data_IF_359751678140
#
_entry.id   IF_359751678140
#
_cell.length_a   1.000
_cell.length_b   1.000
_cell.length_c   1.000
_cell.angle_alpha   90.00
_cell.angle_beta   90.00
_cell.angle_gamma   90.00
#
_symmetry.space_group_name_H-M   'P 1'
#
loop_
_entity.id
_entity.type
_entity.pdbx_description
1 polymer ?
#
# COMPACT_ATOMS: atom_id res chain seq x y z
N UNK A 1 -8.30 -20.65 -14.86
CA UNK A 1 -7.28 -20.54 -13.74
C UNK A 1 -7.91 -20.94 -12.72
N UNK A 2 -7.05 -21.71 -11.84
CA UNK A 2 -7.49 -21.90 -10.55
C UNK A 2 -6.83 -21.34 -9.62
N UNK A 3 -7.63 -21.39 -8.18
CA UNK A 3 -7.95 -20.23 -6.99
C UNK A 3 -6.09 -20.98 -6.55
N UNK A 4 -5.37 -22.34 -7.03
CA UNK A 4 -4.04 -22.27 -6.68
C UNK A 4 -3.09 -21.64 -7.66
N UNK A 5 -3.49 -21.81 -9.11
CA UNK A 5 -2.50 -21.27 -9.89
C UNK A 5 -2.88 -19.61 -9.23
N UNK A 6 -3.83 -19.03 -8.74
CA UNK A 6 -4.01 -17.65 -9.17
C UNK A 6 -2.96 -17.26 -7.95
N UNK A 7 -3.59 -17.52 -6.84
CA UNK A 7 -2.34 -17.81 -5.60
C UNK A 7 -0.65 -18.23 -6.17
N UNK A 8 -0.47 -18.65 -6.60
CA UNK A 8 0.63 -18.71 -7.36
C UNK A 8 1.79 -17.50 -8.05
N UNK A 9 0.52 -17.04 -9.38
CA UNK A 9 1.32 -15.90 -9.71
C UNK A 9 1.17 -14.84 -8.83
N UNK A 10 -0.24 -14.74 -8.23
CA UNK A 10 0.26 -13.67 -7.14
C UNK A 10 1.25 -13.50 -6.48
N UNK A 11 2.28 -14.54 -6.47
CA UNK A 11 3.31 -14.39 -5.33
C UNK A 11 4.47 -14.11 -6.23
N UNK A 12 4.19 -14.65 -7.42
CA UNK A 12 5.62 -14.20 -8.81
C UNK A 12 5.52 -13.06 -8.79
N UNK A 13 4.44 -12.28 -9.34
CA UNK A 13 4.58 -11.00 -9.38
C UNK A 13 5.03 -10.28 -8.42
N UNK A 14 4.67 -10.35 -6.72
CA UNK A 14 4.81 -10.16 -5.60
C UNK A 14 6.61 -9.96 -5.48
N UNK A 15 7.54 -11.27 -5.39
CA UNK A 15 8.05 -11.35 -5.93
C UNK A 15 9.40 -10.61 -7.18
N UNK A 16 8.56 -10.55 -7.85
CA UNK A 16 9.76 -9.60 -9.12
C UNK A 16 9.28 -8.14 -8.69
N UNK A 17 8.48 -7.26 -8.41
CA UNK A 17 8.17 -6.51 -7.98
C UNK A 17 7.96 -5.85 -6.39
N UNK A 18 8.76 -6.45 -5.75
CA UNK A 18 8.71 -6.50 -4.26
C UNK A 18 8.11 -4.39 -3.73
N UNK A 19 7.18 -4.43 -3.04
CA UNK A 19 6.54 -3.35 -2.67
C UNK A 19 7.09 -2.82 -1.97
N UNK A 20 8.40 -3.33 -1.08
CA UNK A 20 9.03 -3.42 -0.02
C UNK A 20 10.20 -1.63 -0.29
N UNK A 21 11.01 -1.52 -1.78
CA UNK A 21 11.25 -0.91 -1.64
C UNK A 21 10.85 0.87 -2.12
N UNK A 22 9.52 0.56 -2.26
CA UNK A 22 8.83 2.01 -2.71
C UNK A 22 8.00 2.37 -1.41
N UNK A 23 7.97 1.36 -0.52
CA UNK A 23 7.11 1.47 0.51
C UNK A 23 8.56 2.33 1.65
N UNK A 24 10.02 1.90 1.42
CA UNK A 24 10.93 2.41 2.54
C UNK A 24 10.93 3.90 1.79
N UNK A 25 10.66 4.68 0.30
CA UNK A 25 11.12 5.50 0.22
C UNK A 25 9.96 6.24 0.24
N UNK A 26 8.81 5.87 0.11
CA UNK A 26 7.74 6.64 0.93
C UNK A 26 7.36 6.88 2.42
N UNK A 27 8.01 6.13 2.96
CA UNK A 27 8.23 5.95 4.50
C UNK A 27 9.22 7.20 5.21
N UNK A 28 10.37 7.23 4.17
CA UNK A 28 11.25 8.36 4.42
C UNK A 28 10.85 9.85 4.39
N UNK A 29 10.27 9.76 2.82
CA UNK A 29 9.48 10.97 2.54
C UNK A 29 8.69 11.38 3.53
N UNK A 30 7.57 10.74 4.69
CA UNK A 30 6.77 10.99 5.07
C UNK A 30 7.23 11.54 6.35
N UNK A 31 8.56 10.81 7.03
CA UNK A 31 9.24 10.99 8.01
C UNK A 31 10.12 12.49 8.04
N UNK A 32 10.69 12.84 6.68
CA UNK A 32 11.49 13.88 6.31
C UNK A 32 10.16 14.82 5.99
N UNK A 33 9.11 14.76 5.54
CA UNK A 33 7.60 15.73 5.48
C UNK A 33 8.16 16.74 6.58
N UNK A 34 7.89 16.78 7.88
CA UNK A 34 7.95 17.80 8.94
C UNK A 34 6.44 18.04 9.34
N UNK A 35 5.98 16.90 8.71
CA UNK A 35 3.97 16.71 8.68
C UNK A 35 4.00 16.34 10.50
N UNK A 36 4.89 15.39 10.32
CA UNK A 36 4.43 14.35 11.93
C UNK A 36 5.55 14.51 12.87
N UNK A 37 5.16 14.89 14.00
CA UNK A 37 5.38 15.43 15.75
C UNK A 37 5.96 13.99 16.28
N UNK A 38 6.87 13.65 15.72
CA UNK A 38 7.61 12.26 16.01
C UNK A 38 7.95 12.00 17.34
N UNK A 39 8.39 13.49 17.98
CA UNK A 39 8.80 13.52 19.58
C UNK A 39 7.77 13.45 20.84
N UNK A 40 6.70 13.77 19.86
CA UNK A 40 5.15 14.04 20.87
C UNK A 40 4.52 12.58 21.06
N UNK A 41 4.93 11.70 20.09
CA UNK A 41 4.00 10.64 19.92
C UNK A 41 4.22 9.66 20.76
N UNK A 42 3.53 9.04 21.39
CA UNK A 42 3.30 8.01 22.56
C UNK A 42 4.19 7.01 21.65
N UNK A 43 5.30 6.18 22.40
CA UNK A 43 5.61 5.09 22.00
C UNK A 43 4.96 3.55 21.98
N UNK A 44 4.44 3.70 22.31
CA UNK A 44 2.89 2.79 22.66
C UNK A 44 1.87 2.74 21.61
N UNK A 45 1.74 4.13 21.22
CA UNK A 45 0.23 4.72 20.09
C UNK A 45 0.66 3.81 18.78
N UNK A 46 -0.10 2.94 18.10
CA UNK A 46 -0.32 2.55 17.09
C UNK A 46 -0.97 3.46 16.19
N UNK A 47 -1.30 4.42 16.60
CA UNK A 47 -1.66 5.56 15.75
C UNK A 47 -0.97 6.39 14.47
N UNK A 48 0.35 6.60 15.28
CA UNK A 48 1.02 6.97 14.01
C UNK A 48 1.33 6.07 13.02
N UNK A 49 1.56 5.48 13.01
CA UNK A 49 2.30 3.84 12.08
C UNK A 49 0.86 3.37 11.41
N UNK A 50 -0.01 3.82 11.79
CA UNK A 50 -1.39 3.80 11.38
C UNK A 50 -1.16 5.11 9.87
N UNK A 51 -1.61 6.29 10.23
CA UNK A 51 -1.48 7.07 9.80
C UNK A 51 -0.65 7.33 8.26
N UNK A 52 0.93 6.61 8.83
CA UNK A 52 1.95 6.69 7.49
C UNK A 52 1.78 5.32 6.82
N UNK A 53 1.29 4.36 7.50
CA UNK A 53 1.22 3.77 6.37
C UNK A 53 -0.13 3.43 5.64
N UNK A 54 -1.20 4.25 6.08
CA UNK A 54 -2.16 4.44 4.91
C UNK A 54 -2.01 5.29 3.91
N UNK A 55 -0.82 6.61 4.76
CA UNK A 55 -0.82 7.50 3.34
C UNK A 55 0.21 6.47 2.30
N UNK A 56 1.21 5.85 2.54
CA UNK A 56 1.97 5.35 2.00
C UNK A 56 0.97 4.17 0.92
N UNK A 57 0.07 3.18 1.02
CA UNK A 57 -0.50 2.62 0.43
C UNK A 57 -1.59 3.54 -0.78
N UNK A 58 -2.01 4.80 0.10
CA UNK A 58 -2.71 5.44 -1.22
C UNK A 58 -1.95 6.20 -2.16
N UNK A 59 -0.97 6.84 -1.67
CA UNK A 59 0.47 6.91 -3.09
C UNK A 59 0.46 6.11 -3.70
N UNK A 60 1.02 4.58 -2.96
CA UNK A 60 1.16 4.07 -4.05
C UNK A 60 -0.18 3.34 -5.36
N UNK A 61 -1.28 3.47 -4.34
CA UNK A 61 -2.58 3.11 -5.28
C UNK A 61 -3.00 4.55 -6.14
N UNK A 62 -2.81 5.81 -5.82
CA UNK A 62 -2.60 6.69 -6.80
C UNK A 62 -1.70 6.66 -7.64
N UNK A 63 -0.36 6.26 -7.65
CA UNK A 63 0.50 5.88 -9.13
C UNK A 63 -0.24 4.82 -9.88
N UNK A 64 -0.45 3.48 -8.84
CA UNK A 64 -1.26 2.68 -9.59
C UNK A 64 -2.97 2.93 -10.12
N UNK A 65 -3.26 3.85 -10.65
CA UNK A 65 -4.79 4.04 -10.89
C UNK A 65 -5.06 2.99 -12.02
N UNK A 66 -5.79 2.09 -11.97
CA UNK A 66 -6.26 1.12 -12.96
C UNK A 66 -6.70 2.09 -14.34
N UNK A 67 -5.67 1.71 -15.52
CA UNK A 67 -5.91 2.78 -16.61
C UNK A 67 -7.70 2.43 -17.07
N UNK A 68 -7.70 0.93 -17.06
CA UNK A 68 -8.80 0.67 -18.11
C UNK A 68 -9.82 0.27 -17.19
N UNK A 69 -11.53 0.48 -17.50
CA UNK A 69 -12.89 0.50 -17.24
C UNK A 69 -13.18 -1.20 -16.40
N UNK A 70 -12.15 -1.71 -16.78
CA UNK A 70 -12.28 -3.55 -16.51
C UNK A 70 -11.54 -3.17 -14.97
N UNK A 71 -10.40 -3.06 -15.06
CA UNK A 71 -9.77 -2.88 -13.70
C UNK A 71 -9.96 -1.96 -12.83
N UNK A 72 -10.77 -0.73 -12.97
CA UNK A 72 -11.19 -0.10 -12.20
C UNK A 72 -12.79 -1.08 -11.62
N UNK A 73 -13.35 -1.47 -12.37
CA UNK A 73 -14.41 -2.24 -11.72
C UNK A 73 -14.29 -3.56 -10.68
N UNK A 74 -13.30 -3.93 -11.18
CA UNK A 74 -12.72 -4.86 -10.40
C UNK A 74 -12.17 -4.99 -9.36
N UNK A 75 -11.19 -3.85 -8.68
CA UNK A 75 -10.55 -2.88 -7.93
C UNK A 75 -12.06 -2.72 -6.72
N UNK A 76 -12.90 -1.87 -7.21
CA UNK A 76 -13.74 -1.50 -6.52
C UNK A 76 -15.06 -2.84 -5.98
N UNK A 77 -14.76 -3.99 -6.83
CA UNK A 77 -16.05 -4.81 -6.56
C UNK A 77 -14.72 -6.09 -5.34
N UNK A 78 -13.74 -6.23 -5.33
CA UNK A 78 -12.99 -6.13 -4.09
C UNK A 78 -12.72 -5.58 -2.87
N UNK A 79 -13.09 -4.36 -2.99
CA UNK A 79 -12.93 -3.60 -2.06
C UNK A 79 -14.24 -3.74 -1.05
N UNK A 80 -15.53 -4.37 -1.84
CA UNK A 80 -17.06 -4.93 -1.11
C UNK A 80 -16.59 -6.06 -0.05
N UNK A 81 -15.85 -6.77 -0.60
CA UNK A 81 -15.40 -8.39 0.10
C UNK A 81 -14.30 -8.25 1.16
N UNK A 82 -13.56 -6.97 1.19
CA UNK A 82 -12.55 -6.19 2.25
C UNK A 82 -13.22 -5.90 3.44
#
# INVERSE_FOLDING_TARGET
MTHEEQKQRFKELMQQNPPQAEIEKLFKKAVESGALDLANEPPEDYRLAKIIYHCILSTMAQHWQPQTTENKQEAENLKLFL
#
